data_IF_245174946822
#
_entry.id   IF_245174946822
#
_cell.length_a   1.000
_cell.length_b   1.000
_cell.length_c   1.000
_cell.angle_alpha   90.00
_cell.angle_beta   90.00
_cell.angle_gamma   90.00
#
_symmetry.space_group_name_H-M   'P 1'
#
loop_
_entity.id
_entity.type
_entity.pdbx_description
1 polymer ?
#
# COMPACT_ATOMS: atom_id res chain seq x y z
N UNK A 1 -7.12 13.75 -11.76
CA UNK A 1 -5.88 13.47 -11.79
C UNK A 1 -4.73 13.83 -10.73
N UNK A 2 -4.84 14.82 -10.01
CA UNK A 2 -3.58 14.78 -9.39
C UNK A 2 -3.39 13.97 -8.01
N UNK A 3 -5.18 13.90 -7.57
CA UNK A 3 -5.01 12.91 -6.28
C UNK A 3 -4.73 11.94 -6.39
N UNK A 4 -5.40 11.45 -7.55
CA UNK A 4 -5.26 9.77 -7.29
C UNK A 4 -3.37 9.64 -7.97
N UNK A 5 -2.56 10.13 -8.57
CA UNK A 5 -1.19 10.57 -8.82
C UNK A 5 -0.89 10.40 -7.03
N UNK A 6 -0.87 11.26 -6.31
CA UNK A 6 -0.49 11.15 -4.74
C UNK A 6 -0.56 9.70 -4.67
N UNK A 7 -2.10 9.61 -4.54
CA UNK A 7 -2.27 8.46 -3.44
C UNK A 7 -1.98 6.56 -4.19
N UNK A 8 -1.79 6.56 -5.63
CA UNK A 8 -0.63 5.90 -6.43
C UNK A 8 0.96 5.87 -5.41
N UNK A 9 1.42 7.20 -5.67
CA UNK A 9 2.98 7.06 -4.72
C UNK A 9 3.01 6.65 -3.67
N UNK A 10 2.00 7.22 -2.78
CA UNK A 10 1.81 6.94 -1.30
C UNK A 10 1.74 5.20 -1.23
N UNK A 11 0.39 5.10 -2.02
CA UNK A 11 0.20 3.37 -2.18
C UNK A 11 1.68 2.27 -2.75
N UNK A 12 2.86 2.94 -3.18
CA UNK A 12 3.92 2.56 -4.03
C UNK A 12 4.90 2.45 -2.85
N UNK A 13 5.28 3.73 -2.09
CA UNK A 13 5.81 4.08 -1.04
C UNK A 13 5.12 2.77 0.14
N UNK A 14 4.17 2.57 0.67
CA UNK A 14 3.63 1.45 1.47
C UNK A 14 3.73 0.18 1.27
N UNK A 15 3.86 0.20 0.10
CA UNK A 15 4.30 -1.03 -0.44
C UNK A 15 5.80 -1.91 -0.22
N UNK A 16 6.84 -0.68 -0.48
CA UNK A 16 7.90 -0.86 -0.60
C UNK A 16 8.32 -1.13 1.14
N UNK A 17 7.99 -0.42 2.12
CA UNK A 17 7.83 -0.54 3.35
C UNK A 17 7.29 -1.79 4.02
N UNK A 18 6.30 -2.45 3.01
CA UNK A 18 5.62 -3.90 3.31
C UNK A 18 6.65 -4.95 3.08
N UNK A 19 7.47 -5.15 2.25
CA UNK A 19 8.46 -5.44 1.52
C UNK A 19 9.85 -5.59 2.65
N UNK A 20 9.83 -4.22 2.94
CA UNK A 20 11.18 -4.45 3.79
C UNK A 20 11.05 -4.37 5.17
N UNK A 21 9.73 -4.41 5.83
CA UNK A 21 9.35 -4.82 7.28
C UNK A 21 9.10 -6.22 7.21
N UNK A 22 8.79 -7.15 6.20
CA UNK A 22 8.55 -8.90 5.85
C UNK A 22 9.65 -9.00 6.07
N UNK A 23 10.67 -8.58 5.03
CA UNK A 23 12.06 -9.21 5.31
C UNK A 23 12.92 -9.12 6.31
N UNK A 24 12.63 -8.03 7.52
CA UNK A 24 13.33 -7.30 8.27
C UNK A 24 12.11 -8.48 9.06
N UNK A 25 11.75 -9.28 9.74
CA UNK A 25 10.57 -10.18 10.36
C UNK A 25 11.30 -11.32 10.07
N UNK A 26 10.94 -11.74 8.54
CA UNK A 26 12.05 -13.08 8.53
C UNK A 26 12.86 -13.58 8.84
N UNK A 27 13.95 -12.36 8.83
CA UNK A 27 15.61 -12.34 9.02
C UNK A 27 15.66 -12.41 10.48
N UNK A 28 14.85 -11.69 11.54
CA UNK A 28 15.36 -11.26 12.90
C UNK A 28 14.06 -12.34 14.14
N UNK A 29 12.63 -12.34 13.11
CA UNK A 29 11.97 -12.65 14.24
C UNK A 29 10.94 -13.62 13.68
N UNK A 30 11.36 -14.41 13.03
CA UNK A 30 10.77 -15.77 12.43
C UNK A 30 10.06 -16.39 13.43
N UNK A 31 9.94 -16.49 14.40
CA UNK A 31 9.09 -17.11 15.44
C UNK A 31 7.77 -16.89 15.76
N UNK A 32 7.33 -15.18 15.55
CA UNK A 32 6.59 -14.15 16.02
C UNK A 32 5.90 -14.15 15.08
N UNK A 33 4.17 -15.02 15.74
CA UNK A 33 3.20 -15.12 14.49
C UNK A 33 2.50 -13.82 13.91
N UNK A 34 2.86 -12.28 14.81
CA UNK A 34 2.67 -11.39 14.09
C UNK A 34 3.40 -10.26 13.49
N UNK A 35 3.60 -10.12 12.29
CA UNK A 35 4.15 -9.58 11.51
C UNK A 35 3.61 -7.77 11.05
N UNK A 36 4.60 -7.05 11.25
CA UNK A 36 4.24 -5.69 11.61
C UNK A 36 3.94 -4.81 10.21
N UNK A 37 4.33 -5.94 9.14
CA UNK A 37 4.11 -5.73 7.85
C UNK A 37 2.38 -5.44 7.14
N UNK A 38 1.95 -6.20 7.73
CA UNK A 38 0.24 -6.12 8.06
C UNK A 38 -0.01 -4.58 8.00
N UNK A 39 0.31 -3.82 8.64
CA UNK A 39 0.43 -2.23 8.95
C UNK A 39 -0.02 -1.39 7.74
N UNK A 40 1.64 -1.15 6.84
CA UNK A 40 1.63 -0.42 5.92
C UNK A 40 0.93 -1.23 5.05
N UNK A 41 0.72 -2.98 4.55
CA UNK A 41 -0.07 -3.49 3.91
C UNK A 41 -1.74 -3.14 3.42
N UNK A 42 -2.19 -3.12 4.70
CA UNK A 42 -3.49 -2.20 4.86
C UNK A 42 -3.53 -1.53 4.19
N UNK A 43 -2.70 -0.60 4.76
CA UNK A 43 -2.44 0.88 4.34
C UNK A 43 -2.41 1.31 2.60
N UNK A 44 -1.65 0.79 2.56
CA UNK A 44 -1.00 0.08 0.80
C UNK A 44 -2.63 -0.13 0.25
N UNK A 45 -3.28 -1.27 0.69
CA UNK A 45 -4.26 -1.93 -0.33
C UNK A 45 -5.64 -0.23 -0.46
N UNK A 46 -5.42 0.28 1.05
CA UNK A 46 -6.30 1.63 1.03
C UNK A 46 -6.10 2.44 -0.45
N UNK A 47 -5.17 3.01 -0.41
CA UNK A 47 -4.24 3.94 -0.88
C UNK A 47 -4.73 3.54 -2.71
N UNK A 48 -4.33 1.97 -2.29
CA UNK A 48 -4.34 2.24 -4.31
C UNK A 48 -6.19 1.51 -4.38
N UNK A 49 -6.90 1.48 -3.77
CA UNK A 49 -8.14 0.94 -4.09
C UNK A 49 -8.96 2.39 -3.83
N UNK A 50 -8.43 3.41 -3.06
CA UNK A 50 -9.04 4.76 -3.31
C UNK A 50 -8.56 5.10 -4.72
N UNK A 51 -7.49 5.25 -4.85
CA UNK A 51 -6.91 5.60 -6.67
C UNK A 51 -7.75 5.26 -7.41
N UNK A 52 -7.96 4.19 -7.56
CA UNK A 52 -8.11 3.22 -8.67
C UNK A 52 -9.86 3.67 -8.55
N UNK A 53 -10.78 3.71 -8.01
CA UNK A 53 -12.26 4.41 -7.76
C UNK A 53 -12.11 5.56 -8.15
N UNK A 54 -11.42 6.75 -7.51
CA UNK A 54 -11.20 7.67 -8.13
C UNK A 54 -10.68 8.16 -9.82
N UNK A 55 -9.87 7.19 -10.39
CA UNK A 55 -9.15 6.78 -11.85
C UNK A 55 -10.76 6.57 -12.07
N UNK A 56 -11.34 5.79 -12.12
CA UNK A 56 -12.31 4.96 -13.35
C UNK A 56 -13.70 6.16 -12.93
N UNK A 57 -13.95 6.62 -11.62
CA UNK A 57 -15.03 7.73 -11.57
C UNK A 57 -14.47 8.77 -12.41
N UNK A 58 -13.25 9.29 -13.27
CA UNK A 58 -12.90 10.43 -13.81
C UNK A 58 -12.84 9.87 -14.93
N UNK A 59 -12.64 8.77 -15.34
CA UNK A 59 -13.02 7.96 -16.64
C UNK A 59 -14.08 7.90 -17.23
N UNK A 60 -15.43 7.44 -16.54
CA UNK A 60 -16.38 7.43 -16.80
C UNK A 60 -17.28 8.79 -16.83
N UNK A 61 -16.66 9.77 -16.85
CA UNK A 61 -17.60 11.26 -16.80
C UNK A 61 -16.96 11.78 -18.01
N UNK A 62 -16.12 11.36 -18.57
CA UNK A 62 -15.38 11.30 -20.23
C UNK A 62 -16.10 10.89 -21.14
#
# INVERSE_FOLDING_TARGET
METHRKLTIIGVVLLALTFLINNYHQENHPGVGFNYAYIPGIGMLIAFGISFIIFTKDRLKD
#
